data_IF_245773010616
#
_entry.id   IF_245773010616
#
_cell.length_a   1.000
_cell.length_b   1.000
_cell.length_c   1.000
_cell.angle_alpha   90.00
_cell.angle_beta   90.00
_cell.angle_gamma   90.00
#
_symmetry.space_group_name_H-M   'P 1'
#
loop_
_entity.id
_entity.type
_entity.pdbx_description
1 polymer ?
#
# COMPACT_ATOMS: atom_id res chain seq x y z
N UNK A 1 10.26 -8.65 16.84
CA UNK A 1 10.07 -8.95 15.69
C UNK A 1 8.55 -9.32 15.72
N UNK A 2 8.02 -9.84 15.74
CA UNK A 2 6.73 -10.42 16.47
C UNK A 2 5.67 -9.67 16.41
N UNK A 3 5.92 -8.61 17.54
CA UNK A 3 4.84 -7.34 17.58
C UNK A 3 4.84 -6.36 16.32
N UNK A 4 6.06 -6.40 15.70
CA UNK A 4 5.82 -5.47 14.72
C UNK A 4 4.92 -6.06 13.68
N UNK A 5 5.36 -7.54 13.06
CA UNK A 5 4.74 -8.05 12.62
C UNK A 5 3.09 -7.97 12.54
N UNK A 6 2.49 -8.08 13.90
CA UNK A 6 1.13 -8.17 14.33
C UNK A 6 0.61 -7.11 13.86
N UNK A 7 1.53 -5.79 14.27
CA UNK A 7 0.81 -4.38 13.95
C UNK A 7 0.77 -4.17 13.09
N UNK A 8 1.96 -4.28 12.14
CA UNK A 8 1.62 -4.41 10.54
C UNK A 8 0.52 -5.22 10.11
N UNK A 9 0.16 -6.27 10.22
CA UNK A 9 -1.07 -7.26 9.92
C UNK A 9 -1.85 -6.14 10.37
N UNK A 10 -2.53 -5.60 11.62
CA UNK A 10 -4.01 -5.22 12.06
C UNK A 10 -3.82 -3.79 11.12
N UNK A 11 -2.88 -3.27 10.62
CA UNK A 11 -2.51 -1.96 10.12
C UNK A 11 -3.42 -2.27 8.35
N UNK A 12 -2.70 -3.20 7.89
CA UNK A 12 -3.27 -3.66 6.65
C UNK A 12 -4.78 -4.18 6.79
N UNK A 13 -5.54 -5.15 7.74
CA UNK A 13 -6.65 -5.27 8.30
C UNK A 13 -7.68 -4.30 8.19
N UNK A 14 -7.00 -3.51 8.88
CA UNK A 14 -7.96 -1.81 9.06
C UNK A 14 -8.03 -1.56 7.65
N UNK A 15 -7.03 -1.57 6.79
CA UNK A 15 -7.14 -0.84 4.88
C UNK A 15 -8.31 -1.63 4.44
N UNK A 16 -8.00 -3.11 4.80
CA UNK A 16 -8.99 -4.06 4.13
C UNK A 16 -10.45 -3.88 4.35
N UNK A 17 -10.36 -3.27 5.41
CA UNK A 17 -12.26 -3.15 5.91
C UNK A 17 -12.35 -1.79 5.59
N UNK A 18 -11.76 -0.28 5.49
CA UNK A 18 -11.18 0.75 4.67
C UNK A 18 -10.79 1.44 4.48
N UNK A 19 -10.84 2.04 3.38
CA UNK A 19 -10.14 2.94 2.98
C UNK A 19 -9.63 4.42 3.77
N UNK A 20 -9.53 4.76 4.62
CA UNK A 20 -8.87 6.26 5.40
C UNK A 20 -8.32 6.70 5.05
N UNK A 21 -8.38 7.94 4.43
CA UNK A 21 -7.20 9.07 3.95
C UNK A 21 -7.09 10.12 5.12
N UNK A 22 -5.34 10.48 5.29
CA UNK A 22 -5.07 11.50 5.79
C UNK A 22 -6.11 12.72 5.54
N UNK A 23 -6.90 13.24 6.09
CA UNK A 23 -7.85 14.46 5.68
C UNK A 23 -7.23 15.45 4.72
N UNK A 24 -8.08 15.27 3.65
CA UNK A 24 -7.27 16.10 2.40
C UNK A 24 -5.92 15.53 1.25
N UNK A 25 -5.20 14.51 2.14
CA UNK A 25 -4.65 14.12 0.96
C UNK A 25 -5.05 13.23 -0.22
N UNK A 26 -6.40 13.12 0.29
CA UNK A 26 -6.78 12.05 -0.74
C UNK A 26 -6.97 12.81 -2.54
N UNK A 27 -7.13 14.01 -2.29
CA UNK A 27 -7.79 14.97 -3.08
C UNK A 27 -6.17 14.99 -4.23
N UNK A 28 -5.72 15.53 -3.40
CA UNK A 28 -3.78 15.59 -3.76
C UNK A 28 -3.64 14.52 -4.51
N UNK A 29 -3.37 13.12 -4.08
CA UNK A 29 -3.01 11.86 -4.97
C UNK A 29 -3.69 11.49 -5.73
N UNK A 30 -4.65 11.85 -5.62
CA UNK A 30 -5.84 11.26 -6.65
C UNK A 30 -5.33 12.43 -8.28
N UNK A 31 -5.18 13.51 -7.69
CA UNK A 31 -4.74 14.82 -8.73
C UNK A 31 -3.46 14.60 -9.26
N UNK A 32 -2.72 13.71 -8.55
CA UNK A 32 -1.35 13.75 -9.05
C UNK A 32 -0.68 12.50 -9.58
N UNK A 33 -2.04 11.36 -9.52
CA UNK A 33 -2.06 9.85 -10.07
C UNK A 33 -2.29 10.11 -11.14
N UNK A 34 -3.63 10.75 -11.99
CA UNK A 34 -3.97 11.67 -13.06
C UNK A 34 -2.78 12.75 -13.95
N UNK A 35 -2.17 13.70 -13.68
CA UNK A 35 -1.00 14.21 -13.84
C UNK A 35 -0.02 13.12 -14.19
N UNK A 36 0.45 11.88 -13.47
CA UNK A 36 1.29 11.19 -13.86
C UNK A 36 1.15 9.95 -14.71
N UNK A 37 -0.15 10.42 -15.35
CA UNK A 37 -1.21 8.91 -16.41
C UNK A 37 -1.08 7.53 -15.68
N UNK A 38 -1.33 7.51 -13.88
CA UNK A 38 -1.59 6.34 -13.34
C UNK A 38 -2.89 6.15 -13.52
N UNK A 39 -3.49 7.09 -13.31
CA UNK A 39 -4.85 6.73 -13.80
C UNK A 39 -5.63 7.77 -14.96
N UNK A 40 -6.99 7.39 -15.35
CA UNK A 40 -7.60 8.24 -16.30
C UNK A 40 -7.93 9.87 -15.80
N UNK A 41 -7.83 10.72 -16.44
CA UNK A 41 -8.08 12.00 -16.44
C UNK A 41 -9.65 12.45 -15.79
N UNK A 42 -10.72 11.16 -15.83
CA UNK A 42 -11.88 11.07 -15.59
C UNK A 42 -11.89 10.49 -13.93
N UNK A 43 -10.96 9.63 -13.70
CA UNK A 43 -11.00 8.77 -12.72
C UNK A 43 -11.78 9.49 -11.38
N UNK A 44 -12.46 8.99 -11.11
CA UNK A 44 -12.91 9.77 -9.54
C UNK A 44 -12.29 8.73 -8.36
N UNK A 45 -12.56 9.32 -7.05
CA UNK A 45 -11.82 9.03 -6.26
C UNK A 45 -12.15 7.23 -5.57
N UNK A 46 -13.46 7.24 -5.28
CA UNK A 46 -13.98 5.76 -5.83
C UNK A 46 -13.13 4.86 -6.78
N UNK A 47 -12.67 5.33 -7.70
CA UNK A 47 -12.56 4.49 -8.85
C UNK A 47 -10.64 4.04 -8.27
N UNK A 48 -9.99 4.93 -7.51
CA UNK A 48 -8.84 4.90 -7.01
C UNK A 48 -8.63 4.06 -5.94
N UNK A 49 -9.84 4.59 -5.17
CA UNK A 49 -9.81 3.82 -4.20
C UNK A 49 -10.26 2.07 -3.99
N UNK A 50 -11.30 1.61 -5.03
CA UNK A 50 -11.30 0.20 -5.50
C UNK A 50 -10.02 -0.03 -6.10
N UNK A 51 -9.02 0.55 -6.73
CA UNK A 51 -7.32 0.06 -7.10
C UNK A 51 -6.67 0.05 -5.97
N UNK A 52 -7.36 0.79 -4.99
CA UNK A 52 -6.35 0.72 -3.60
C UNK A 52 -6.50 -0.56 -2.88
N UNK A 53 -7.95 -0.96 -2.38
CA UNK A 53 -8.20 -2.13 -1.99
C UNK A 53 -8.55 -2.93 -3.19
N UNK A 54 -8.54 -3.39 -4.30
CA UNK A 54 -7.45 -4.62 -5.12
C UNK A 54 -6.37 -4.87 -5.15
N UNK A 55 -4.95 -3.97 -4.62
CA UNK A 55 -3.85 -4.54 -3.89
C UNK A 55 -3.96 -4.90 -2.62
N UNK A 56 -4.63 -4.61 -1.65
CA UNK A 56 -4.34 -4.64 -0.29
C UNK A 56 -5.37 -6.17 -0.40
N UNK A 57 -5.98 -6.69 -0.92
CA UNK A 57 -7.11 -7.73 -0.53
C UNK A 57 -6.21 -8.92 -1.56
N UNK A 58 -5.56 -8.24 -2.83
CA UNK A 58 -4.98 -9.44 -3.12
C UNK A 58 -3.50 -10.41 -2.19
N UNK A 59 -3.80 -11.65 -2.32
CA UNK A 59 -3.40 -12.58 -1.60
C UNK A 59 -2.36 -12.60 -1.92
N UNK A 60 -1.45 -12.83 -3.43
CA UNK A 60 -0.17 -12.53 -3.98
C UNK A 60 0.57 -11.68 -3.54
N UNK A 61 -0.01 -10.53 -3.09
CA UNK A 61 0.62 -9.17 -2.74
C UNK A 61 2.09 -9.31 -2.01
N UNK A 62 3.03 -8.81 -2.48
CA UNK A 62 4.20 -8.45 -1.38
C UNK A 62 3.61 -7.28 -0.66
N UNK A 63 3.64 -7.63 0.74
CA UNK A 63 3.88 -7.13 2.08
C UNK A 63 5.23 -6.73 2.36
N UNK A 64 5.49 -5.29 2.34
CA UNK A 64 6.96 -4.44 3.21
C UNK A 64 6.67 -4.05 4.25
N UNK A 65 7.75 -3.38 5.08
CA UNK A 65 7.89 -2.68 5.49
C UNK A 65 8.94 -1.10 5.46
N UNK A 66 8.50 0.05 4.99
CA UNK A 66 8.77 0.83 4.34
C UNK A 66 9.50 1.71 5.95
N UNK A 67 10.51 2.23 6.12
CA UNK A 67 11.36 2.67 7.43
C UNK A 67 11.69 4.07 6.71
N UNK A 68 11.13 5.11 7.54
CA UNK A 68 11.22 6.55 7.20
C UNK A 68 11.14 7.30 8.53
N UNK A 69 12.77 7.84 8.71
CA UNK A 69 12.94 8.41 10.47
C UNK A 69 12.91 7.22 11.15
N UNK A 70 12.71 6.09 10.91
CA UNK A 70 12.55 4.61 12.47
C UNK A 70 11.27 4.37 12.69
N UNK A 71 10.49 5.71 11.91
CA UNK A 71 8.63 5.15 11.77
C UNK A 71 8.63 3.94 10.95
N UNK A 72 7.89 3.01 11.08
CA UNK A 72 7.19 1.65 10.12
C UNK A 72 5.95 1.77 9.38
N UNK A 73 6.04 1.78 8.12
CA UNK A 73 4.79 1.96 7.13
C UNK A 73 4.86 0.57 6.74
N UNK A 74 3.29 0.08 6.54
CA UNK A 74 3.05 -1.13 6.29
C UNK A 74 3.30 -0.84 4.39
N UNK A 75 3.40 -1.57 3.81
CA UNK A 75 3.47 -1.17 2.20
C UNK A 75 3.13 -2.75 1.14
N UNK A 76 2.06 -2.16 1.08
CA UNK A 76 1.60 -3.82 0.43
C UNK A 76 1.72 -3.72 -1.69
N UNK A 77 2.04 -4.19 -2.35
CA UNK A 77 2.68 -4.28 -3.35
C UNK A 77 2.22 -5.20 -4.46
N UNK A 78 1.34 -4.67 -5.08
CA UNK A 78 0.66 -5.70 -6.13
C UNK A 78 0.70 -4.99 -8.10
N UNK A 79 -0.09 -6.05 -8.26
CA UNK A 79 0.23 -5.85 -10.04
C UNK A 79 -1.47 -5.94 -10.57
N UNK A 80 -2.01 -4.39 -10.87
CA UNK A 80 -3.48 -4.32 -11.11
C UNK A 80 -3.43 -3.63 -12.49
N UNK A 81 -3.65 -4.34 -13.33
CA UNK A 81 -4.20 -3.79 -15.17
C UNK A 81 -2.66 -3.56 -15.76
N UNK A 82 -2.17 -4.44 -15.46
CA UNK A 82 -0.46 -4.68 -16.09
C UNK A 82 0.58 -3.52 -15.13
N UNK A 83 0.12 -3.01 -14.55
CA UNK A 83 0.93 -1.66 -13.54
C UNK A 83 1.31 -2.21 -11.73
N UNK A 84 2.36 -2.25 -11.47
CA UNK A 84 3.16 -2.27 -10.01
C UNK A 84 2.33 -1.26 -9.15
N UNK A 85 1.37 -1.24 -8.41
CA UNK A 85 0.95 -0.41 -7.60
C UNK A 85 1.36 -0.62 -6.15
N UNK A 86 1.76 0.44 -5.35
CA UNK A 86 2.04 0.32 -3.95
C UNK A 86 1.19 1.14 -3.00
N UNK A 87 0.48 0.77 -2.10
CA UNK A 87 -0.12 1.08 -1.32
C UNK A 87 0.69 1.36 0.01
N UNK A 88 0.82 2.42 0.71
CA UNK A 88 1.32 2.57 2.21
C UNK A 88 0.37 3.31 3.01
N UNK A 89 0.22 2.55 4.53
CA UNK A 89 -0.46 3.19 5.39
C UNK A 89 0.60 3.38 6.51
N UNK A 90 0.37 3.64 7.51
CA UNK A 90 1.06 4.05 8.86
C UNK A 90 -0.04 2.86 9.97
N UNK A 91 0.25 2.69 10.91
CA UNK A 91 0.15 1.47 11.67
C UNK A 91 -0.97 1.80 12.42
N UNK A 92 -2.09 2.83 12.44
CA UNK A 92 -3.20 2.98 12.11
C UNK A 92 -3.92 2.51 11.06
N UNK A 93 -3.42 2.10 10.04
CA UNK A 93 -4.09 1.69 8.42
C UNK A 93 -4.86 3.07 7.87
N UNK A 94 -4.09 4.43 8.24
CA UNK A 94 -4.91 5.41 7.25
C UNK A 94 -3.39 5.60 6.10
N UNK A 95 -3.87 5.85 5.00
CA UNK A 95 -3.54 5.97 4.02
C UNK A 95 -2.16 6.96 3.82
N UNK A 96 -1.49 6.94 3.78
CA UNK A 96 -0.30 7.85 3.39
C UNK A 96 0.14 7.96 2.16
N UNK A 97 -0.11 7.15 1.45
CA UNK A 97 0.37 6.98 -0.21
C UNK A 97 -0.13 5.71 -1.29
N UNK A 98 -0.72 6.16 -2.12
CA UNK A 98 -0.30 4.93 -2.85
C UNK A 98 -0.55 5.28 -4.43
N UNK A 99 0.57 4.58 -5.22
CA UNK A 99 0.82 4.82 -6.45
C UNK A 99 1.55 3.97 -7.10
N UNK A 100 1.79 3.94 -8.50
CA UNK A 100 2.33 2.92 -9.80
C UNK A 100 3.61 3.01 -9.59
N UNK A 101 4.67 2.00 -9.10
CA UNK A 101 6.11 2.00 -8.94
C UNK A 101 6.66 1.45 -10.50
N UNK A 102 6.91 3.18 -10.79
CA UNK A 102 8.51 2.60 -12.25
C UNK A 102 9.55 2.25 -11.84
N UNK A 103 9.56 1.04 -12.46
CA UNK A 103 11.10 0.47 -11.96
C UNK A 103 11.00 -0.36 -10.80
N UNK A 104 10.02 -1.52 -10.84
CA UNK A 104 9.53 -1.73 -9.13
C UNK A 104 11.36 -2.44 -8.63
N UNK A 105 11.86 -3.65 -9.05
CA UNK A 105 13.32 -3.85 -9.28
C UNK A 105 14.12 -2.82 -8.37
N UNK A 106 14.09 -1.84 -9.06
CA UNK A 106 14.97 -0.87 -8.46
C UNK A 106 14.63 0.14 -7.18
N UNK A 107 13.45 0.34 -7.11
CA UNK A 107 12.54 1.33 -6.31
C UNK A 107 12.61 0.03 -4.96
N UNK A 108 11.64 -1.07 -4.74
CA UNK A 108 11.91 -1.71 -3.95
C UNK A 108 12.72 -2.01 -3.19
N UNK A 109 14.40 -2.65 -4.24
CA UNK A 109 15.09 -2.89 -3.78
C UNK A 109 16.23 -1.78 -2.79
N UNK A 110 15.45 -0.86 -2.59
CA UNK A 110 15.93 0.11 -1.68
C UNK A 110 16.35 -0.79 0.04
N UNK A 111 17.04 -0.02 0.36
CA UNK A 111 17.63 -0.87 2.01
C UNK A 111 16.25 -0.57 2.70
N UNK A 112 15.97 0.87 2.84
CA UNK A 112 14.41 1.20 3.28
C UNK A 112 13.08 0.30 3.72
N UNK A 113 12.85 -0.69 2.20
CA UNK A 113 12.27 -1.48 1.76
C UNK A 113 12.57 -2.88 2.67
N UNK A 114 12.27 -3.70 3.54
CA UNK A 114 12.21 -4.49 4.14
C UNK A 114 10.74 -5.94 3.47
N UNK A 115 11.27 -6.72 2.48
CA UNK A 115 10.46 -7.43 2.60
C UNK A 115 9.60 -8.35 3.97
N UNK A 116 8.47 -8.46 4.16
CA UNK A 116 7.98 -9.69 5.10
C UNK A 116 7.68 -10.73 4.59
N UNK A 117 6.95 -10.96 2.94
CA UNK A 117 6.26 -12.42 2.68
C UNK A 117 5.52 -11.50 1.40
N UNK A 118 4.49 -12.37 1.04
CA UNK A 118 3.03 -12.78 0.52
C UNK A 118 2.19 -12.22 1.58
N UNK A 119 1.11 -11.53 1.32
CA UNK A 119 0.25 -10.71 2.23
C UNK A 119 -0.40 -11.41 2.62
N UNK A 120 -0.96 -13.13 1.89
CA UNK A 120 -1.61 -14.32 2.34
C UNK A 120 -1.38 -14.94 3.69
N UNK A 121 0.25 -14.96 3.43
CA UNK A 121 0.98 -15.84 4.15
C UNK A 121 1.35 -15.26 6.15
N UNK A 122 1.46 -14.03 5.75
CA UNK A 122 1.15 -12.97 6.58
C UNK A 122 -0.14 -12.68 7.68
N UNK A 123 -1.05 -12.73 6.50
CA UNK A 123 -2.58 -13.02 7.44
C UNK A 123 -3.14 -14.07 8.13
N UNK A 124 -2.26 -14.89 7.26
CA UNK A 124 -3.01 -16.53 8.23
C UNK A 124 -2.09 -17.01 9.09
N UNK A 125 -1.26 -16.72 9.03
CA UNK A 125 0.02 -16.55 10.28
C UNK A 125 -0.65 -16.71 12.12
N UNK A 126 -1.18 -17.50 12.66
CA UNK A 126 -1.38 -17.89 14.34
C UNK A 126 -0.41 -17.76 14.48
N UNK A 127 -0.05 -16.88 15.87
CA UNK A 127 0.83 -17.43 16.47
C UNK A 127 1.04 -18.36 17.37
#
# INVERSE_FOLDING_TARGET
MEELQSQVRNAVELVQAEVRWRPGSETAHLLKRKVRNHLPLEATLADYEHIIASVVNDRDAELYVYWYEQVPYPTVVATVQDLRWLVMCDLDGVIESAFVVERPERYLGRPVFKLLGRLGEILDYEP
#
